data_IF_147677900190
#
_entry.id   IF_147677900190
#
_cell.length_a   1.000
_cell.length_b   1.000
_cell.length_c   1.000
_cell.angle_alpha   90.00
_cell.angle_beta   90.00
_cell.angle_gamma   90.00
#
_symmetry.space_group_name_H-M   'P 1'
#
loop_
_entity.id
_entity.type
_entity.pdbx_description
1 polymer ?
#
# COMPACT_ATOMS: atom_id res chain seq x y z
N UNK A 1 2.09 6.10 16.94
CA UNK A 1 2.78 6.48 15.88
C UNK A 1 2.46 5.94 14.44
N UNK A 2 1.35 6.31 13.68
CA UNK A 2 1.51 5.57 12.21
C UNK A 2 2.62 5.89 11.63
N UNK A 3 3.54 4.91 11.11
CA UNK A 3 4.75 5.14 10.40
C UNK A 3 4.74 5.23 9.59
N UNK A 4 3.97 5.40 8.55
CA UNK A 4 3.26 5.34 7.35
C UNK A 4 1.54 6.23 7.24
N UNK A 5 1.24 7.47 6.75
CA UNK A 5 -0.21 7.74 6.50
C UNK A 5 -0.92 6.95 5.68
N UNK A 6 -2.02 7.11 5.84
CA UNK A 6 -3.23 5.73 4.83
C UNK A 6 -3.26 6.28 3.77
N UNK A 7 -3.27 7.98 3.57
CA UNK A 7 -2.76 8.65 1.81
C UNK A 7 -1.51 8.15 1.32
N UNK A 8 -0.70 7.86 1.97
CA UNK A 8 0.27 7.38 1.11
C UNK A 8 0.62 5.94 0.97
N UNK A 9 -0.31 5.08 1.71
CA UNK A 9 -0.71 3.78 1.46
C UNK A 9 -1.59 3.43 0.17
N UNK A 10 -2.10 4.09 0.40
CA UNK A 10 -3.29 4.67 -1.08
C UNK A 10 -2.71 4.96 -2.22
N UNK A 11 -1.44 6.29 -2.41
CA UNK A 11 -0.91 6.44 -3.24
C UNK A 11 -0.02 5.39 -3.78
N UNK A 12 0.26 4.40 -2.79
CA UNK A 12 1.13 3.43 -3.50
C UNK A 12 0.32 2.07 -4.15
N UNK A 13 -0.26 2.02 -3.27
CA UNK A 13 -1.48 0.82 -4.09
C UNK A 13 -2.09 1.09 -5.42
N UNK A 14 -2.70 2.31 -5.75
CA UNK A 14 -3.18 3.28 -6.73
C UNK A 14 -1.73 3.18 -7.69
N UNK A 15 -0.92 3.58 -7.60
CA UNK A 15 0.18 3.52 -8.49
C UNK A 15 0.58 2.13 -9.31
N UNK A 16 0.52 1.32 -8.14
CA UNK A 16 0.52 -0.08 -8.83
C UNK A 16 -0.98 -0.43 -9.62
N UNK A 17 -1.77 -0.49 -8.85
CA UNK A 17 -3.31 -1.27 -9.83
C UNK A 17 -3.61 -0.48 -10.94
N UNK A 18 -3.11 1.27 -11.22
CA UNK A 18 -3.15 2.00 -12.24
C UNK A 18 -1.97 1.54 -13.03
N UNK A 19 -1.27 0.58 -12.99
CA UNK A 19 0.11 -0.39 -14.06
C UNK A 19 0.76 0.99 -14.07
N UNK A 20 1.29 1.84 -13.57
CA UNK A 20 2.46 2.86 -14.01
C UNK A 20 3.49 2.13 -13.68
N UNK A 21 4.06 1.57 -12.40
CA UNK A 21 5.23 1.04 -11.86
C UNK A 21 5.18 -0.05 -11.14
N UNK A 22 6.05 -1.23 -11.39
CA UNK A 22 5.74 -2.64 -10.83
C UNK A 22 6.22 -2.50 -9.50
N UNK A 23 6.04 -3.32 -8.92
CA UNK A 23 6.55 -4.10 -7.54
C UNK A 23 7.60 -3.26 -7.10
N UNK A 24 9.38 -3.52 -7.67
CA UNK A 24 10.28 -3.44 -7.97
C UNK A 24 10.75 -2.12 -7.75
N UNK A 25 10.05 -0.69 -8.54
CA UNK A 25 9.68 0.31 -8.87
C UNK A 25 9.62 1.09 -7.38
N UNK A 26 8.42 0.54 -7.00
CA UNK A 26 7.66 1.22 -5.77
C UNK A 26 8.49 0.89 -4.53
N UNK A 27 8.62 -0.48 -4.47
CA UNK A 27 9.69 -0.72 -3.35
C UNK A 27 10.83 -0.05 -3.02
N UNK A 28 11.76 0.24 -4.37
CA UNK A 28 13.12 1.05 -4.49
C UNK A 28 12.95 2.57 -4.05
N UNK A 29 11.86 2.99 -5.08
CA UNK A 29 11.30 4.43 -4.75
C UNK A 29 10.64 5.36 -3.36
N UNK A 30 10.57 4.31 -2.84
CA UNK A 30 9.67 4.27 -1.42
C UNK A 30 10.34 4.15 -0.05
N UNK A 31 10.97 2.90 -0.53
CA UNK A 31 11.92 2.36 1.06
C UNK A 31 11.01 1.49 1.22
N UNK A 32 10.09 0.53 0.57
CA UNK A 32 9.09 -0.38 1.26
C UNK A 32 9.54 -1.06 0.92
N UNK A 33 8.70 -3.00 1.63
CA UNK A 33 9.25 -3.91 1.62
C UNK A 33 8.26 -4.31 0.51
N UNK A 34 8.99 -5.35 -0.27
CA UNK A 34 7.52 -6.20 -1.49
C UNK A 34 6.59 -7.03 -0.85
N UNK A 35 6.67 -7.59 0.52
CA UNK A 35 5.88 -7.89 1.29
C UNK A 35 4.36 -6.97 2.12
N UNK A 36 5.23 -5.96 2.24
CA UNK A 36 4.48 -4.92 2.74
C UNK A 36 3.89 -4.47 1.82
N UNK A 37 3.88 -4.27 0.35
CA UNK A 37 3.17 -3.60 -0.96
C UNK A 37 2.16 -4.71 -1.14
N UNK A 38 2.74 -5.93 -1.13
CA UNK A 38 1.69 -7.03 -1.22
C UNK A 38 0.54 -7.13 -0.40
N UNK A 39 0.60 -7.14 0.91
CA UNK A 39 0.11 -7.12 1.77
C UNK A 39 -1.24 -5.83 1.68
N UNK A 40 -0.99 -4.39 1.59
CA UNK A 40 -1.74 -3.20 1.25
C UNK A 40 -2.86 -3.34 0.05
N UNK A 41 -2.00 -4.55 -1.13
CA UNK A 41 -2.77 -4.56 -2.42
C UNK A 41 -3.71 -5.85 -2.18
N UNK A 42 -3.25 -6.50 -1.43
CA UNK A 42 -4.25 -7.49 -1.13
C UNK A 42 -5.64 -7.45 -0.19
N UNK A 43 -5.24 -6.28 0.73
CA UNK A 43 -6.01 -5.96 1.82
C UNK A 43 -7.20 -4.82 1.00
N UNK A 44 -6.78 -4.04 0.04
CA UNK A 44 -7.75 -3.36 -0.77
C UNK A 44 -7.96 -4.16 -1.78
N UNK A 45 -7.69 -5.19 -2.14
CA UNK A 45 -8.55 -5.89 -3.20
C UNK A 45 -10.08 -6.48 -2.77
N UNK A 46 -9.59 -7.03 -1.53
CA UNK A 46 -10.66 -7.62 -0.16
C UNK A 46 -11.41 -6.70 0.31
N UNK A 47 -10.96 -5.39 0.69
CA UNK A 47 -12.65 -4.17 1.34
C UNK A 47 -12.08 -2.75 0.83
N UNK A 48 -11.25 -2.76 -0.30
CA UNK A 48 -11.24 -1.62 -0.90
C UNK A 48 -10.36 -0.48 0.03
N UNK A 49 -10.69 0.40 0.15
CA UNK A 49 -10.17 1.86 1.07
C UNK A 49 -10.50 1.07 2.76
N UNK A 50 -11.15 0.55 2.99
CA UNK A 50 -11.41 0.31 4.40
C UNK A 50 -10.22 -0.93 4.68
N UNK A 51 -9.45 -1.85 3.63
CA UNK A 51 -8.84 -2.83 3.98
C UNK A 51 -7.06 -1.85 4.08
N UNK A 52 -7.40 -0.93 3.82
CA UNK A 52 -5.94 0.13 4.28
C UNK A 52 -5.89 0.61 5.53
N UNK A 53 -6.79 1.00 5.64
CA UNK A 53 -7.41 1.77 7.29
C UNK A 53 -7.23 0.74 8.50
N UNK A 54 -7.86 -0.45 8.01
CA UNK A 54 -7.83 -1.24 9.60
C UNK A 54 -6.52 -1.84 9.66
N UNK A 55 -5.32 -1.50 9.34
CA UNK A 55 -4.39 -1.79 10.35
C UNK A 55 -3.71 -0.67 11.44
N UNK A 56 -4.60 -0.24 11.61
CA UNK A 56 -4.07 0.96 12.37
C UNK A 56 -5.69 1.42 13.55
N UNK A 57 -6.18 0.67 14.22
CA UNK A 57 -6.56 0.72 15.97
C UNK A 57 -6.30 -0.62 16.60
N UNK A 58 -5.00 -0.62 17.58
CA UNK A 58 -5.31 -1.03 19.03
C UNK A 58 -5.75 0.16 19.83
#
# INVERSE_FOLDING_TARGET
MAKYNEAFKLLVVQRYTEGQEGYRRLVKQYGLDHATVRRWVKSYEHHGLSGLQKNFSR
#
